data_IF_698848205277
#
_entry.id   IF_698848205277
#
_cell.length_a   1.000
_cell.length_b   1.000
_cell.length_c   1.000
_cell.angle_alpha   90.00
_cell.angle_beta   90.00
_cell.angle_gamma   90.00
#
_symmetry.space_group_name_H-M   'P 1'
#
loop_
_entity.id
_entity.type
_entity.pdbx_description
1 polymer ?
#
# COMPACT_ATOMS: atom_id res chain seq x y z
N UNK A 1 12.84 0.76 8.28
CA UNK A 1 11.90 1.09 7.41
C UNK A 1 12.44 -0.33 6.41
N UNK A 2 11.71 -1.24 5.75
CA UNK A 2 12.10 -1.62 4.58
C UNK A 2 11.27 -1.67 3.41
N UNK A 3 12.27 -1.46 2.24
CA UNK A 3 11.92 -0.66 1.03
C UNK A 3 11.76 -1.95 -0.07
N UNK A 4 10.39 -1.31 -0.59
CA UNK A 4 9.28 -2.81 -1.28
C UNK A 4 9.21 -2.23 -2.89
N UNK A 5 9.27 -2.70 -3.37
CA UNK A 5 9.32 -2.80 -5.22
C UNK A 5 8.11 -3.11 -5.61
N UNK A 6 7.72 -2.18 -6.72
CA UNK A 6 6.65 -2.54 -7.55
C UNK A 6 6.73 -3.38 -8.20
N UNK A 7 5.93 -4.56 -8.09
CA UNK A 7 5.69 -5.72 -8.83
C UNK A 7 4.90 -5.92 -9.85
N UNK A 8 3.54 -6.09 -9.37
CA UNK A 8 2.21 -5.65 -10.61
C UNK A 8 1.27 -5.03 -9.64
N UNK A 9 0.16 -4.49 -11.15
CA UNK A 9 -0.87 -4.37 -10.74
C UNK A 9 -1.84 -4.79 -10.97
N UNK A 10 -2.94 -4.89 -10.15
CA UNK A 10 -4.11 -6.03 -10.23
C UNK A 10 -5.72 -5.32 -10.25
N UNK A 11 -6.16 -4.73 -10.91
CA UNK A 11 -7.67 -4.41 -11.11
C UNK A 11 -8.74 -5.14 -10.40
N UNK A 12 -8.73 -5.93 -11.25
CA UNK A 12 -9.64 -6.92 -10.91
C UNK A 12 -10.45 -6.95 -9.47
N UNK A 13 -8.72 -7.65 -8.52
CA UNK A 13 -9.06 -7.38 -7.06
C UNK A 13 -8.84 -6.06 -6.42
N UNK A 14 -8.85 -5.08 -6.94
CA UNK A 14 -8.14 -4.25 -6.43
C UNK A 14 -6.87 -4.03 -5.34
N UNK A 15 -5.86 -4.54 -6.16
CA UNK A 15 -4.63 -5.42 -5.42
C UNK A 15 -3.01 -4.72 -6.02
N UNK A 16 -2.47 -4.38 -5.19
CA UNK A 16 -1.06 -3.58 -5.60
C UNK A 16 0.16 -4.67 -5.13
N UNK A 17 0.78 -5.21 -5.97
CA UNK A 17 2.00 -6.04 -5.52
C UNK A 17 3.40 -5.88 -5.42
N UNK A 18 3.80 -5.63 -4.60
CA UNK A 18 5.48 -5.37 -4.58
C UNK A 18 5.97 -6.28 -3.82
N UNK A 19 7.42 -6.34 -4.30
CA UNK A 19 8.35 -7.38 -3.60
C UNK A 19 9.28 -7.02 -2.96
N UNK A 20 9.85 -7.39 -1.61
CA UNK A 20 10.53 -7.02 -0.70
C UNK A 20 11.74 -8.09 -1.24
N UNK A 21 13.05 -6.74 -0.74
CA UNK A 21 14.69 -7.42 -0.86
C UNK A 21 14.72 -9.18 -0.40
N UNK A 22 13.77 -9.45 -0.07
CA UNK A 22 13.72 -10.67 0.86
C UNK A 22 13.26 -11.85 -0.26
N UNK A 23 12.96 -11.34 -0.95
CA UNK A 23 11.92 -11.93 -2.26
C UNK A 23 10.10 -12.93 -1.69
N UNK A 24 9.69 -11.45 -0.56
CA UNK A 24 8.86 -11.77 -0.31
C UNK A 24 7.63 -10.77 -0.77
N UNK A 25 6.81 -11.64 -1.16
CA UNK A 25 5.59 -10.99 -1.97
C UNK A 25 4.52 -10.44 -0.88
N UNK A 26 4.87 -9.28 -1.34
CA UNK A 26 3.72 -7.98 -0.29
C UNK A 26 2.43 -7.31 -1.33
N UNK A 27 0.83 -7.17 -0.65
CA UNK A 27 0.17 -7.06 -1.77
C UNK A 27 -0.89 -5.62 -0.59
N UNK A 28 -0.81 -4.56 -1.19
CA UNK A 28 -1.89 -3.73 -0.38
C UNK A 28 -3.41 -3.67 -1.35
N UNK A 29 -4.21 -4.60 -0.79
CA UNK A 29 -5.56 -4.33 -1.09
C UNK A 29 -6.88 -3.47 -0.30
N UNK A 30 -7.53 -2.87 -0.99
CA UNK A 30 -8.44 -2.18 -0.56
C UNK A 30 -9.10 -3.13 0.21
N UNK A 31 -9.28 -2.44 1.61
CA UNK A 31 -10.02 -2.87 2.57
C UNK A 31 -11.44 -2.52 3.08
N UNK A 32 -11.36 -0.96 2.90
CA UNK A 32 -12.75 -0.22 2.52
C UNK A 32 -12.21 0.65 1.21
N UNK A 33 -13.49 1.41 1.44
CA UNK A 33 -13.49 2.55 0.80
C UNK A 33 -12.24 3.50 0.25
N UNK A 34 -11.76 3.60 -0.14
CA UNK A 34 -10.42 4.46 0.19
C UNK A 34 -9.29 4.53 1.05
N UNK A 35 -9.35 3.11 1.76
CA UNK A 35 -8.56 2.82 2.78
C UNK A 35 -8.30 1.19 2.11
N UNK A 36 -6.80 1.19 2.21
CA UNK A 36 -5.76 -0.38 1.72
C UNK A 36 -4.64 -0.39 2.83
N UNK A 37 -4.72 -1.64 3.00
CA UNK A 37 -4.05 -2.51 4.08
C UNK A 37 -3.08 -3.12 3.45
N UNK A 38 -2.01 -3.29 4.23
CA UNK A 38 -0.92 -4.73 3.43
C UNK A 38 -1.08 -5.75 3.94
N UNK A 39 -1.04 -6.86 2.95
CA UNK A 39 -0.85 -8.18 3.31
C UNK A 39 0.29 -8.79 2.72
N UNK A 40 0.37 -9.91 3.23
CA UNK A 40 1.77 -10.63 3.20
C UNK A 40 1.33 -11.83 2.13
N UNK A 41 1.61 -11.72 0.71
CA UNK A 41 0.95 -12.63 -0.01
C UNK A 41 1.80 -13.63 -0.57
N UNK A 42 1.36 -15.07 -0.48
CA UNK A 42 1.60 -16.13 -0.77
C UNK A 42 2.87 -15.77 -2.45
N UNK A 43 3.38 -17.07 -2.58
CA UNK A 43 4.17 -17.09 -4.03
C UNK A 43 2.73 -17.09 -5.15
N UNK A 44 1.76 -17.55 -4.96
CA UNK A 44 0.78 -18.09 -5.57
C UNK A 44 0.00 -15.84 -5.91
N UNK A 45 -0.03 -15.62 -4.95
CA UNK A 45 -0.56 -14.16 -4.93
C UNK A 45 -1.91 -14.15 -4.13
N UNK A 46 -2.16 -15.66 -3.14
CA UNK A 46 -3.18 -15.00 -2.14
C UNK A 46 -2.69 -14.33 -1.13
N UNK A 47 -3.35 -13.43 -0.07
CA UNK A 47 -3.23 -12.86 1.01
C UNK A 47 -2.64 -13.59 2.33
N UNK A 48 -2.57 -13.52 2.48
CA UNK A 48 -2.03 -14.14 3.94
C UNK A 48 -2.51 -14.38 5.26
N UNK A 49 -2.00 -12.60 5.38
CA UNK A 49 -2.14 -12.16 6.92
C UNK A 49 -1.22 -10.81 6.39
N UNK A 50 -2.69 -9.98 7.22
CA UNK A 50 -1.97 -8.31 7.27
C UNK A 50 -0.72 -7.84 8.34
N UNK A 51 -0.03 -6.95 7.23
CA UNK A 51 1.36 -6.42 8.30
C UNK A 51 1.26 -5.06 8.30
N UNK A 52 1.96 -4.51 8.94
CA UNK A 52 2.08 -3.22 9.35
C UNK A 52 2.74 -2.47 8.37
N UNK A 53 1.97 -1.71 8.00
CA UNK A 53 2.38 -1.11 6.52
C UNK A 53 3.25 0.29 6.93
N UNK A 54 3.44 0.90 8.03
CA UNK A 54 4.50 1.60 8.40
C UNK A 54 6.10 1.33 8.65
N UNK A 55 6.01 -0.06 8.93
CA UNK A 55 7.18 -0.50 8.95
C UNK A 55 7.85 -0.65 7.54
N UNK A 56 7.12 -0.58 6.02
CA UNK A 56 7.47 -0.48 4.82
C UNK A 56 7.26 0.60 4.12
N UNK A 57 8.36 0.64 3.32
CA UNK A 57 8.24 2.37 2.34
C UNK A 57 8.27 2.00 1.05
N UNK A 58 7.10 2.21 -0.18
CA UNK A 58 7.29 1.64 -1.15
C UNK A 58 8.68 2.78 -2.13
N UNK A 59 9.09 1.83 -2.77
CA UNK A 59 10.26 2.56 -3.74
C UNK A 59 9.64 3.17 -5.19
N UNK A 60 8.56 2.99 -5.65
CA UNK A 60 8.36 2.96 -6.66
C UNK A 60 6.42 3.28 -6.50
N UNK A 61 5.75 4.45 -6.69
CA UNK A 61 4.43 4.40 -7.35
C UNK A 61 3.72 3.93 -8.38
N UNK A 62 3.14 2.80 -8.27
CA UNK A 62 1.83 2.29 -9.29
C UNK A 62 1.54 3.04 -10.40
N UNK A 63 1.97 2.94 -11.93
CA UNK A 63 1.71 3.72 -12.97
C UNK A 63 0.07 3.85 -12.75
N UNK A 64 -0.40 5.41 -13.02
CA UNK A 64 -1.75 6.04 -12.36
C UNK A 64 -2.50 6.09 -13.64
N UNK A 65 -2.35 5.05 -14.83
CA UNK A 65 -3.12 4.06 -15.81
C UNK A 65 -4.20 3.58 -15.63
N UNK A 66 -4.74 3.33 -13.99
CA UNK A 66 -5.54 2.36 -13.84
C UNK A 66 -6.46 3.10 -12.01
N UNK A 67 -7.83 2.90 -12.15
CA UNK A 67 -8.64 3.00 -10.97
C UNK A 67 -7.90 2.67 -9.92
N UNK A 68 -7.39 1.79 -9.66
CA UNK A 68 -6.43 0.91 -8.31
C UNK A 68 -5.41 1.43 -7.98
N UNK A 69 -4.41 2.01 -9.02
CA UNK A 69 -3.52 2.86 -8.64
C UNK A 69 -3.50 3.99 -8.76
N UNK A 70 -4.30 4.84 -8.96
CA UNK A 70 -4.60 5.82 -8.21
C UNK A 70 -5.28 6.20 -7.18
N UNK A 71 -6.38 5.24 -6.97
CA UNK A 71 -6.65 5.23 -5.79
C UNK A 71 -5.92 5.10 -4.56
N UNK A 72 -4.98 3.70 -5.02
CA UNK A 72 -3.60 3.89 -4.08
C UNK A 72 -2.92 4.60 -3.85
N UNK A 73 -2.18 5.41 -4.69
CA UNK A 73 -1.70 6.49 -4.52
C UNK A 73 -1.87 7.76 -3.77
N UNK A 74 -3.10 8.14 -3.95
CA UNK A 74 -3.60 9.06 -3.23
C UNK A 74 -4.20 8.76 -1.90
N UNK A 75 -4.31 7.65 -1.09
CA UNK A 75 -4.30 6.94 0.03
C UNK A 75 -3.11 6.82 0.65
N UNK A 76 -1.99 6.41 -0.35
CA UNK A 76 -0.60 6.64 0.54
C UNK A 76 -0.10 7.83 0.64
N UNK A 77 -0.38 8.83 -0.35
CA UNK A 77 0.17 10.22 -0.13
C UNK A 77 -0.49 10.59 1.21
N UNK A 78 -1.96 10.50 0.68
CA UNK A 78 -2.94 10.80 2.70
C UNK A 78 -1.93 10.65 3.47
N UNK A 79 -1.91 9.38 3.85
CA UNK A 79 -1.60 8.46 5.25
C UNK A 79 -0.16 8.75 5.57
N UNK A 80 1.11 9.36 4.47
CA UNK A 80 2.05 9.80 4.44
C UNK A 80 2.14 10.93 4.85
N UNK A 81 1.42 11.86 4.42
CA UNK A 81 1.75 13.55 4.68
C UNK A 81 0.71 13.68 5.58
N UNK A 82 -1.20 13.23 5.95
CA UNK A 82 -1.65 13.11 7.51
C UNK A 82 -0.79 12.82 8.48
N UNK A 83 0.38 11.67 8.50
CA UNK A 83 0.66 11.11 9.79
C UNK A 83 1.52 12.60 10.29
N UNK A 84 1.81 13.16 9.61
CA UNK A 84 2.48 14.70 10.32
C UNK A 84 1.92 15.81 10.76
N UNK A 85 0.42 15.54 10.01
CA UNK A 85 -0.15 16.74 10.65
C UNK A 85 -1.26 16.52 11.72
N UNK A 86 -1.29 15.24 12.40
CA UNK A 86 -1.67 15.14 13.64
C UNK A 86 -1.06 15.49 15.12
N UNK A 87 -0.14 16.68 14.93
CA UNK A 87 0.26 17.08 16.36
C UNK A 87 -0.09 18.43 16.18
N UNK A 88 -0.74 18.81 15.43
CA UNK A 88 -1.32 20.53 15.30
C UNK A 88 -3.07 20.48 15.09
N UNK A 89 -4.15 19.94 15.88
CA UNK A 89 -5.18 19.96 15.87
C UNK A 89 -5.84 20.97 17.38
N UNK A 90 -5.20 22.25 17.54
CA UNK A 90 -5.85 22.99 18.47
C UNK A 90 -7.41 22.82 18.52
N UNK A 91 -8.11 21.98 19.60
CA UNK A 91 -9.78 22.09 19.40
C UNK A 91 -10.29 23.21 19.51
N UNK A 92 -11.03 23.55 19.16
CA UNK A 92 -11.96 24.87 19.48
C UNK A 92 -12.36 24.80 21.58
#
# INVERSE_FOLDING_TARGET
MKLIKLSRIDNDNCRVYYREAENRLLCYQQAMRGTYELFVCSRDGEPSHAIDQKTHKIDAFPSTKCATAIGFQSWYLKERLFGFMCVVAPYP
#
